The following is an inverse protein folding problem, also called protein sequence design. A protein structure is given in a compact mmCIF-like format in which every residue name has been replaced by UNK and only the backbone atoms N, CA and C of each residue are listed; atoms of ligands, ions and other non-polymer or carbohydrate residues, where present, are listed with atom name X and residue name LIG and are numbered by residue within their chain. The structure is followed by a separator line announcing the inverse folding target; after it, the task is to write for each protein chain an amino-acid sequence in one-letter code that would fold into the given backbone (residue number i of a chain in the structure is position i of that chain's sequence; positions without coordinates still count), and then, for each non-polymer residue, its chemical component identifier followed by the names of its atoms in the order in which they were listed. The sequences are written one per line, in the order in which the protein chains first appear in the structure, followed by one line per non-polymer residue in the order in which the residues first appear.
data_IF_436896998717
#
_entry.id   IF_436896998717
#
_cell.length_a   1.000
_cell.length_b   1.000
_cell.length_c   1.000
_cell.angle_alpha   90.00
_cell.angle_beta   90.00
_cell.angle_gamma   90.00
#
_symmetry.space_group_name_H-M   'P 1'
#
loop_
_entity.id
_entity.type
_entity.pdbx_description
1 polymer ?
#
# COMPACT_ATOMS: atom_id res chain seq x y z
N UNK A 1 -35.36 -45.67 33.34
CA UNK A 1 -34.84 -45.30 32.05
C UNK A 1 -33.89 -44.25 32.09
N UNK A 2 -32.97 -44.27 32.07
CA UNK A 2 -32.14 -42.77 32.67
C UNK A 2 -31.86 -42.61 31.03
N UNK A 3 -32.24 -40.94 30.10
CA UNK A 3 -31.31 -40.80 29.16
C UNK A 3 -30.01 -40.10 29.39
N UNK A 4 -28.88 -40.84 28.23
CA UNK A 4 -27.87 -39.82 28.64
C UNK A 4 -27.68 -38.86 27.70
N UNK A 5 -27.61 -37.37 27.18
CA UNK A 5 -27.80 -36.70 26.35
C UNK A 5 -26.06 -36.64 26.11
N UNK A 6 -25.91 -37.09 25.08
CA UNK A 6 -24.91 -36.37 24.25
C UNK A 6 -24.38 -35.73 23.87
N UNK A 7 -23.61 -34.06 24.51
CA UNK A 7 -23.16 -33.14 24.13
C UNK A 7 -22.04 -33.62 22.78
N UNK A 8 -21.56 -32.96 21.47
CA UNK A 8 -21.15 -33.31 20.38
C UNK A 8 -20.73 -31.85 20.55
N UNK A 9 -19.37 -31.81 20.99
CA UNK A 9 -18.75 -30.25 20.44
C UNK A 9 -17.93 -30.02 19.62
N UNK A 10 -18.46 -29.70 18.56
CA UNK A 10 -18.24 -28.97 17.47
C UNK A 10 -16.73 -27.92 17.73
N UNK A 11 -15.98 -28.33 17.44
CA UNK A 11 -14.45 -27.69 17.59
C UNK A 11 -14.44 -27.58 16.30
N UNK A 12 -14.74 -25.62 16.03
CA UNK A 12 -14.52 -25.04 14.63
C UNK A 12 -12.96 -24.72 14.62
N UNK A 13 -11.94 -25.73 13.90
CA UNK A 13 -10.31 -25.55 14.17
C UNK A 13 -11.04 -23.98 12.70
N UNK A 14 -10.74 -22.61 13.06
CA UNK A 14 -10.13 -21.51 12.05
C UNK A 14 -8.77 -21.86 11.81
N UNK A 15 -8.89 -22.70 10.31
CA UNK A 15 -7.62 -22.79 9.80
C UNK A 15 -7.84 -21.08 9.06
N UNK A 16 -7.12 -20.26 9.64
CA UNK A 16 -6.64 -18.99 9.25
C UNK A 16 -5.91 -18.91 7.63
N UNK A 17 -6.32 -19.55 6.69
CA UNK A 17 -6.02 -18.88 5.31
C UNK A 17 -4.85 -18.03 5.65
N UNK A 18 -3.44 -17.51 5.91
CA UNK A 18 -2.86 -16.41 5.32
C UNK A 18 -2.93 -16.45 4.22
N UNK A 19 -3.69 -15.40 3.60
CA UNK A 19 -4.40 -14.42 2.34
C UNK A 19 -2.59 -14.53 1.99
N UNK A 20 -1.72 -14.78 1.14
CA UNK A 20 -0.48 -13.78 0.75
C UNK A 20 -1.49 -12.49 -0.48
N UNK A 21 -1.30 -11.67 -0.10
CA UNK A 21 -1.50 -10.65 -1.36
C UNK A 21 -0.46 -10.36 -2.39
N UNK A 22 -1.24 -10.77 -3.37
CA UNK A 22 0.01 -10.33 -4.72
C UNK A 22 0.94 -9.66 -4.50
N UNK A 23 1.85 -9.44 -5.12
CA UNK A 23 2.78 -8.57 -5.26
C UNK A 23 2.26 -7.54 -6.05
N UNK A 24 2.18 -6.41 -5.60
CA UNK A 24 2.05 -4.97 -6.49
C UNK A 24 3.21 -4.42 -7.41
N UNK A 25 2.77 -4.39 -8.82
CA UNK A 25 3.48 -3.52 -9.74
C UNK A 25 3.21 -2.34 -9.24
N UNK A 26 4.28 -1.63 -9.02
CA UNK A 26 4.58 0.05 -9.09
C UNK A 26 4.83 0.69 -10.32
N UNK A 27 6.60 0.66 -11.15
CA UNK A 27 6.23 1.33 -11.93
C UNK A 27 7.09 0.85 -12.73
N UNK A 28 7.12 0.76 -14.21
CA UNK A 28 7.60 0.09 -15.35
C UNK A 28 8.35 0.89 -16.02
N UNK A 29 9.72 1.31 -16.09
CA UNK A 29 10.39 2.21 -16.77
C UNK A 29 11.83 1.51 -17.75
N UNK A 30 12.39 2.00 -18.61
CA UNK A 30 13.47 1.23 -19.26
C UNK A 30 14.01 -0.22 -19.44
N UNK A 31 12.59 -0.80 -19.80
CA UNK A 31 12.76 -2.28 -19.99
C UNK A 31 12.75 -3.02 -18.62
N UNK A 32 12.62 -1.93 -17.06
CA UNK A 32 12.17 -2.99 -16.19
C UNK A 32 11.26 -2.39 -15.63
N UNK A 33 10.61 -3.54 -14.90
CA UNK A 33 9.01 -3.23 -13.51
C UNK A 33 9.97 -3.15 -12.30
N UNK A 34 9.28 -2.18 -11.60
CA UNK A 34 9.39 -2.65 -9.97
C UNK A 34 8.43 -3.34 -9.29
N UNK A 35 8.25 -4.11 -8.20
CA UNK A 35 7.30 -4.62 -7.73
C UNK A 35 7.61 -4.34 -5.89
N UNK A 36 6.39 -4.44 -4.80
CA UNK A 36 6.43 -4.49 -4.07
C UNK A 36 5.38 -6.03 -3.38
N UNK A 37 6.22 -6.68 -2.65
CA UNK A 37 5.25 -7.79 -1.93
C UNK A 37 5.52 -7.44 -0.28
N UNK A 38 4.15 -6.97 0.15
CA UNK A 38 3.56 -6.42 1.09
C UNK A 38 3.49 -7.76 1.88
N UNK A 39 4.44 -7.74 2.99
CA UNK A 39 4.11 -8.82 4.18
C UNK A 39 3.39 -8.51 5.50
N UNK A 40 3.63 -6.88 6.03
CA UNK A 40 2.93 -6.62 7.32
C UNK A 40 2.21 -5.26 6.92
N UNK A 41 0.84 -4.89 7.04
CA UNK A 41 0.56 -3.60 7.84
C UNK A 41 0.43 -3.83 8.77
N UNK A 42 0.83 -2.82 9.91
CA UNK A 42 0.82 -2.63 11.19
C UNK A 42 -0.09 -1.06 11.08
N UNK A 43 -1.33 -0.82 11.78
CA UNK A 43 -2.32 0.60 12.01
C UNK A 43 -1.10 0.87 13.22
N UNK A 44 -0.81 2.40 13.44
CA UNK A 44 -0.36 2.56 14.44
C UNK A 44 -1.22 3.63 15.27
N UNK A 45 -1.17 4.88 14.39
CA UNK A 45 -1.80 5.90 14.85
C UNK A 45 -2.82 6.61 14.39
N UNK A 46 -4.48 6.81 15.02
CA UNK A 46 -5.06 7.68 13.81
C UNK A 46 -4.32 9.46 14.38
N UNK A 47 -4.17 10.38 13.03
CA UNK A 47 -4.28 11.85 13.67
C UNK A 47 -5.87 12.34 13.49
N UNK A 48 -5.65 13.78 13.98
CA UNK A 48 -6.71 14.70 14.13
C UNK A 48 -8.08 14.91 13.13
N UNK A 49 -7.00 14.64 11.78
CA UNK A 49 -7.96 14.54 10.17
C UNK A 49 -9.18 13.32 10.14
N UNK A 50 -9.00 12.31 11.01
CA UNK A 50 -9.61 11.24 10.85
C UNK A 50 -8.72 10.36 10.17
N UNK A 51 -7.58 10.37 10.00
CA UNK A 51 -6.55 9.60 8.75
C UNK A 51 -5.90 8.58 9.47
N UNK A 52 -5.17 7.54 9.34
CA UNK A 52 -4.66 6.33 9.47
C UNK A 52 -2.99 6.00 9.31
N UNK A 53 -2.42 6.17 10.39
CA UNK A 53 -0.66 6.35 9.99
C UNK A 53 -0.42 4.31 10.00
N UNK A 54 -0.28 3.81 8.89
CA UNK A 54 0.24 2.53 8.66
C UNK A 54 1.28 2.03 8.76
N UNK A 55 2.34 1.19 9.46
CA UNK A 55 3.89 0.95 8.79
C UNK A 55 3.74 -0.34 8.01
N UNK A 56 4.30 -0.53 6.73
CA UNK A 56 4.58 -1.10 5.39
C UNK A 56 5.93 -2.16 5.64
N UNK A 57 5.60 -2.90 5.83
CA UNK A 57 6.63 -3.88 5.66
C UNK A 57 6.90 -4.57 4.39
N UNK A 58 7.63 -4.98 3.49
CA UNK A 58 7.90 -5.53 2.23
C UNK A 58 8.98 -5.69 1.82
N UNK A 59 8.76 -6.66 0.72
CA UNK A 59 10.18 -6.96 0.35
C UNK A 59 10.38 -6.08 -1.62
N UNK A 60 11.01 -5.31 -1.80
CA UNK A 60 11.08 -4.99 -3.13
C UNK A 60 11.50 -5.56 -4.15
N UNK A 61 11.27 -5.86 -5.17
CA UNK A 61 11.91 -6.18 -6.31
C UNK A 61 11.60 -5.61 -7.80
N UNK A 62 12.45 -6.50 -8.22
CA UNK A 62 12.43 -5.54 -10.01
C UNK A 62 12.70 -7.32 -10.96
N UNK A 63 11.78 -6.70 -12.31
CA UNK A 63 11.87 -7.73 -12.98
C UNK A 63 12.29 -7.07 -14.46
N UNK A 64 13.04 -7.54 -15.71
CA UNK A 64 13.50 -7.66 -17.08
C UNK A 64 12.55 -7.53 -17.97
N UNK A 65 11.90 -6.83 -18.91
CA UNK A 65 10.94 -6.52 -20.13
C UNK A 65 12.16 -6.00 -21.24
N UNK A 66 12.05 -6.76 -22.29
CA UNK A 66 12.89 -6.73 -23.49
C UNK A 66 12.28 -5.03 -24.18
N UNK A 67 11.49 -4.50 -24.10
CA UNK A 67 11.21 -3.38 -24.59
C UNK A 67 9.55 -2.84 -23.58
N UNK A 68 8.76 -1.94 -23.72
CA UNK A 68 8.07 -1.07 -23.01
C UNK A 68 6.56 -1.74 -23.57
N UNK A 69 6.22 -2.33 -24.64
CA UNK A 69 5.49 -3.00 -24.66
C UNK A 69 4.88 -4.33 -24.45
N UNK A 70 5.82 -4.89 -23.47
CA UNK A 70 6.23 -6.49 -23.06
C UNK A 70 5.76 -6.32 -21.31
N UNK A 71 5.54 -4.96 -21.19
CA UNK A 71 5.14 -4.39 -19.69
C UNK A 71 3.93 -5.61 -18.96
N UNK A 72 4.15 -6.14 -18.28
CA UNK A 72 2.75 -6.79 -17.17
C UNK A 72 1.62 -5.75 -16.54
N UNK A 73 0.24 -5.78 -16.70
CA UNK A 73 -0.56 -5.33 -16.28
C UNK A 73 -0.50 -5.48 -15.24
N UNK A 74 -0.15 -6.51 -14.37
CA UNK A 74 -0.74 -7.30 -13.56
C UNK A 74 0.48 -8.55 -12.85
N UNK A 75 0.54 -8.79 -11.35
CA UNK A 75 1.28 -9.99 -11.41
C UNK A 75 0.98 -10.76 -11.99
N UNK A 76 2.41 -11.83 -12.27
CA UNK A 76 1.90 -13.59 -12.96
C UNK A 76 3.00 -14.11 -12.51
N UNK A 77 3.02 -15.51 -12.32
CA UNK A 77 3.99 -16.63 -11.79
C UNK A 77 4.82 -16.48 -13.32
N UNK A 78 4.47 -16.18 -14.48
CA UNK A 78 4.87 -16.38 -15.96
C UNK A 78 6.13 -15.81 -15.87
N UNK A 79 6.84 -14.66 -15.22
CA UNK A 79 8.24 -13.92 -15.12
C UNK A 79 8.83 -13.57 -13.90
N UNK A 80 10.19 -14.17 -13.92
CA UNK A 80 10.93 -13.73 -12.65
C UNK A 80 10.94 -12.26 -12.42
N UNK A 81 11.55 -12.71 -10.66
CA UNK A 81 11.15 -10.96 -10.36
C UNK A 81 12.73 -11.41 -9.26
N UNK A 82 13.25 -10.53 -9.19
CA UNK A 82 14.76 -10.35 -8.49
C UNK A 82 14.63 -9.92 -6.90
N UNK A 83 14.14 -10.84 -6.37
CA UNK A 83 13.52 -10.24 -5.34
C UNK A 83 15.04 -9.50 -4.15
N UNK A 84 14.64 -8.79 -3.89
CA UNK A 84 15.75 -7.88 -3.07
C UNK A 84 15.55 -9.00 -1.35
N UNK A 85 17.09 -8.79 -0.75
CA UNK A 85 16.95 -9.77 0.81
C UNK A 85 16.75 -9.09 1.86
N UNK A 86 16.56 -7.64 2.07
CA UNK A 86 16.54 -6.88 2.84
C UNK A 86 15.21 -6.25 2.67
N UNK A 87 14.33 -6.43 3.90
CA UNK A 87 13.02 -6.19 4.41
C UNK A 87 13.01 -4.32 4.04
N UNK A 88 12.24 -3.98 3.28
CA UNK A 88 11.96 -2.64 3.25
C UNK A 88 10.84 -1.95 4.48
N UNK A 89 10.92 -0.87 5.07
CA UNK A 89 9.98 -0.60 5.49
C UNK A 89 9.93 0.86 5.43
N UNK A 90 8.62 1.52 5.16
CA UNK A 90 8.03 2.56 5.07
C UNK A 90 6.51 3.02 6.35
N UNK A 91 6.11 4.75 5.98
CA UNK A 91 5.12 4.64 6.36
C UNK A 91 4.24 5.36 5.93
N UNK A 92 2.74 4.87 5.62
CA UNK A 92 1.64 5.21 5.25
C UNK A 92 0.63 6.18 6.01
N UNK A 93 0.37 7.21 5.46
CA UNK A 93 -0.72 7.71 5.96
C UNK A 93 -2.03 8.19 5.22
N UNK A 94 -2.67 7.12 5.08
CA UNK A 94 -3.86 6.94 4.84
C UNK A 94 -4.83 8.07 4.92
N UNK A 95 -4.89 9.39 4.59
CA UNK A 95 -6.12 10.81 4.98
C UNK A 95 -6.66 11.43 3.86
N UNK A 96 -7.33 11.60 3.64
CA UNK A 96 -8.24 12.44 2.54
C UNK A 96 -8.25 13.98 2.72
N UNK A 97 -7.10 14.11 3.72
CA UNK A 97 -6.64 15.75 3.64
C UNK A 97 -5.00 15.93 3.26
N UNK A 98 -4.33 14.36 3.89
CA UNK A 98 -2.54 14.67 4.07
C UNK A 98 -2.35 13.04 3.63
N UNK A 99 -2.53 12.57 2.40
CA UNK A 99 -2.25 11.76 1.69
C UNK A 99 -0.54 11.81 1.71
N UNK A 100 -0.18 11.00 2.61
CA UNK A 100 1.83 10.68 2.44
C UNK A 100 2.17 9.42 2.34
N UNK A 101 3.45 9.35 1.76
CA UNK A 101 3.71 8.00 1.96
C UNK A 101 5.45 8.25 2.26
N UNK A 102 5.92 7.57 3.48
CA UNK A 102 7.50 8.61 3.61
C UNK A 102 8.33 7.43 4.92
N UNK A 103 9.50 7.47 4.30
CA UNK A 103 10.76 6.63 5.07
C UNK A 103 10.69 7.37 6.74
N UNK A 104 11.30 6.64 7.46
CA UNK A 104 11.74 6.44 8.90
C UNK A 104 12.06 7.98 9.21
N UNK A 105 13.25 8.64 8.66
CA UNK A 105 13.82 9.83 8.69
C UNK A 105 13.57 10.55 7.94
N UNK A 106 12.60 10.57 6.93
CA UNK A 106 12.41 10.82 5.25
C UNK A 106 11.87 12.64 5.78
N UNK A 107 11.86 13.55 5.43
CA UNK A 107 11.23 14.76 5.47
C UNK A 107 9.70 14.38 4.44
N UNK A 108 8.70 14.62 5.79
CA UNK A 108 6.99 14.17 5.28
C UNK A 108 7.03 14.75 4.23
N UNK A 109 6.01 14.50 2.95
CA UNK A 109 5.84 15.67 1.72
C UNK A 109 3.89 14.56 1.69
N UNK A 110 3.29 15.34 1.72
CA UNK A 110 2.16 14.72 0.62
C UNK A 110 1.79 14.71 -0.16
N UNK A 111 0.87 13.96 -0.93
CA UNK A 111 0.27 13.92 -1.98
C UNK A 111 -0.36 15.19 -2.44
N UNK A 112 -0.02 16.14 -3.77
CA UNK A 112 -1.24 16.56 -4.95
C UNK A 112 -1.72 16.45 -5.48
N UNK A 113 -3.24 16.40 -5.24
CA UNK A 113 -4.24 15.75 -6.03
C UNK A 113 -5.11 17.11 -6.27
N UNK A 114 -5.60 16.25 -7.81
CA UNK A 114 -5.31 15.35 -9.08
C UNK A 114 -4.12 15.55 -9.65
N UNK A 115 -3.26 16.40 -9.19
CA UNK A 115 -1.28 16.21 -9.83
C UNK A 115 -0.75 15.00 -9.21
N UNK A 116 -0.39 14.46 -10.18
CA UNK A 116 0.76 13.28 -9.78
C UNK A 116 1.58 13.29 -10.69
N UNK A 117 2.85 13.47 -9.86
CA UNK A 117 4.22 13.51 -10.32
C UNK A 117 5.20 12.13 -10.81
N UNK A 118 5.63 11.77 -11.82
CA UNK A 118 6.20 10.46 -12.73
C UNK A 118 7.28 9.59 -11.29
N UNK A 119 7.47 10.47 -10.69
CA UNK A 119 8.57 10.22 -9.62
C UNK A 119 7.30 10.23 -8.42
N UNK A 120 6.54 10.13 -8.03
CA UNK A 120 5.71 9.30 -7.12
C UNK A 120 4.94 8.39 -7.39
N UNK A 121 4.84 7.63 -8.36
CA UNK A 121 4.11 6.85 -8.88
C UNK A 121 3.97 5.31 -7.95
N UNK A 122 5.58 5.41 -7.71
CA UNK A 122 5.49 4.04 -6.81
C UNK A 122 5.11 4.48 -5.57
N UNK A 123 5.28 5.13 -5.24
CA UNK A 123 4.55 5.41 -3.54
C UNK A 123 3.27 5.38 -3.75
N UNK A 124 2.64 6.19 -4.40
CA UNK A 124 1.09 6.36 -4.87
C UNK A 124 0.45 5.02 -4.70
N UNK A 125 1.41 4.21 -5.84
CA UNK A 125 1.05 2.59 -5.80
C UNK A 125 0.56 1.89 -4.38
N UNK A 126 1.95 2.00 -3.97
CA UNK A 126 1.76 1.54 -2.26
C UNK A 126 0.70 2.40 -1.70
N UNK A 127 0.40 3.64 -1.67
CA UNK A 127 -0.50 4.17 -0.99
C UNK A 127 -2.11 3.78 -1.22
N UNK A 128 -2.30 3.72 -2.72
CA UNK A 128 -3.74 3.65 -3.54
C UNK A 128 -3.96 1.98 -2.41
N UNK A 129 -2.96 0.54 -2.81
CA UNK A 129 -2.93 -0.23 -2.59
C UNK A 129 -3.48 -0.21 -0.83
N UNK A 130 -2.74 -0.04 -0.06
CA UNK A 130 -2.62 0.45 1.32
C UNK A 130 -3.91 1.12 2.08
N UNK A 131 -4.46 1.75 1.19
CA UNK A 131 -5.90 3.18 1.80
C UNK A 131 -6.92 2.55 1.22
N UNK A 132 -6.66 1.76 0.00
CA UNK A 132 -7.97 1.61 -0.84
C UNK A 132 -8.30 0.52 -1.36
N UNK A 133 -7.23 -0.39 -1.31
CA UNK A 133 -7.31 -1.66 -2.00
C UNK A 133 -7.68 -1.74 -3.46
N UNK A 134 -6.89 -0.63 -4.06
CA UNK A 134 -6.87 -0.43 -5.71
C UNK A 134 -5.70 0.16 -6.21
N UNK A 135 -5.67 -0.08 -7.21
CA UNK A 135 -4.52 0.70 -8.03
C UNK A 135 -4.44 2.24 -9.09
N UNK A 136 -3.41 2.76 -8.95
CA UNK A 136 -3.95 4.27 -9.75
C UNK A 136 -3.26 3.52 -11.24
N UNK A 137 -4.20 3.40 -12.44
CA UNK A 137 -3.96 3.02 -13.55
C UNK A 137 -4.15 4.60 -14.45
N UNK A 138 -3.42 5.76 -13.57
CA UNK A 138 -3.44 7.19 -14.60
C UNK A 138 -4.85 7.53 -14.70
N UNK A 139 -5.77 7.58 -14.63
CA UNK A 139 -7.03 8.33 -14.42
C UNK A 139 -7.39 9.03 -12.93
N UNK A 140 -7.11 10.37 -12.97
CA UNK A 140 -7.06 11.09 -12.13
C UNK A 140 -8.51 11.37 -11.45
N UNK A 141 -10.03 10.91 -12.38
CA UNK A 141 -11.32 10.81 -11.24
C UNK A 141 -11.31 9.81 -10.31
N UNK A 142 -10.20 8.92 -10.08
CA UNK A 142 -10.06 8.12 -9.10
C UNK A 142 -10.17 8.19 -7.66
N UNK A 143 -9.11 9.56 -8.09
CA UNK A 143 -8.96 10.71 -6.82
C UNK A 143 -10.33 11.15 -6.12
N UNK A 144 -11.50 11.96 -7.07
CA UNK A 144 -12.47 12.41 -6.56
C UNK A 144 -13.48 11.23 -6.08
N UNK A 145 -13.87 10.13 -6.67
CA UNK A 145 -14.37 8.41 -6.11
C UNK A 145 -13.95 8.39 -5.02
N UNK A 146 -12.85 8.53 -4.59
CA UNK A 146 -12.48 7.81 -3.36
C UNK A 146 -12.57 8.93 -2.40
N UNK A 147 -13.19 10.62 -2.57
CA UNK A 147 -13.07 11.70 -2.03
C UNK A 147 -12.08 12.50 -1.37
N UNK A 148 -11.29 12.44 -2.60
CA UNK A 148 -10.04 13.51 -2.45
C UNK A 148 -10.82 14.82 -2.94
N UNK A 149 -10.95 15.91 -2.27
CA UNK A 149 -10.62 17.06 -3.66
C UNK A 149 -9.05 17.65 -3.68
N UNK A 150 -9.26 18.77 -3.79
CA UNK A 150 -7.88 19.48 -4.31
C UNK A 150 -7.16 19.22 -3.21
N UNK A 151 -6.10 18.59 -3.39
CA UNK A 151 -5.26 18.89 -2.19
C UNK A 151 -3.93 19.19 -2.59
N UNK A 152 -3.22 20.36 -2.49
CA UNK A 152 -2.33 21.05 -2.50
C UNK A 152 -1.26 20.27 -1.56
N UNK A 153 0.04 20.23 -1.83
CA UNK A 153 1.39 19.39 -1.20
C UNK A 153 1.47 20.20 0.16
N UNK A 154 2.09 19.85 1.16
CA UNK A 154 2.43 20.24 2.65
C UNK A 154 4.22 19.28 2.86
N UNK A 155 4.68 19.71 3.05
CA UNK A 155 5.62 19.32 3.88
C UNK A 155 5.56 19.47 5.87
N UNK A 156 5.95 18.29 6.26
CA UNK A 156 5.75 18.20 7.90
C UNK A 156 7.25 18.13 8.39
N UNK A 157 7.73 18.36 9.43
CA UNK A 157 9.30 17.70 9.87
C UNK A 157 9.30 16.49 10.89
N UNK A 158 7.84 16.62 10.97
CA UNK A 158 7.84 15.10 12.31
C UNK A 158 6.49 14.31 12.02
N UNK A 159 6.45 13.32 12.16
CA UNK A 159 5.02 12.51 12.15
C UNK A 159 4.52 12.80 13.28
N UNK A 160 4.38 13.77 14.48
CA UNK A 160 4.10 14.65 15.05
C UNK A 160 2.75 15.41 14.49
N UNK A 161 4.05 16.21 14.00
CA UNK A 161 3.29 17.26 12.73
C UNK A 161 2.53 17.06 11.78
N UNK A 162 2.46 16.08 11.50
CA UNK A 162 1.41 15.27 10.32
C UNK A 162 0.32 14.90 11.19
N UNK A 163 0.20 14.28 11.99
CA UNK A 163 -1.19 13.72 13.23
C UNK A 163 -1.91 14.82 14.21
N UNK A 164 -0.97 15.93 14.38
CA UNK A 164 -1.95 17.40 14.58
C UNK A 164 -2.51 18.35 14.39
N UNK A 165 -1.79 18.82 12.93
CA UNK A 165 -2.59 19.23 11.73
C UNK A 165 -3.94 19.15 11.96
N UNK A 166 -4.60 20.14 11.86
CA UNK A 166 -6.31 20.46 11.50
C UNK A 166 -6.58 21.22 9.91
#
# INVERSE_FOLDING_TARGET
MKITTFYFAYCLTFLGFSVFAEPIQLRCHMDSCSWANIKIINKLEHGKDGGELNVITYFYGSSFHKNDLTYPDSYSDKFDIDWDKNIAKIMVYCSNKRPAVFGKNALIQTFEFPLVYGFEMSALDIYMHTCHDTKYLGNNEIFANLGYDKIQRKQFNSVKELLNEF
#
